data_IF_661568950197
#
_entry.id   IF_661568950197
#
_cell.length_a   1.000
_cell.length_b   1.000
_cell.length_c   1.000
_cell.angle_alpha   90.00
_cell.angle_beta   90.00
_cell.angle_gamma   90.00
#
_symmetry.space_group_name_H-M   'P 1'
#
loop_
_entity.id
_entity.type
_entity.pdbx_description
1 polymer ?
#
# COMPACT_ATOMS: atom_id res chain seq x y z
N UNK A 1 -13.70 10.55 -34.65
CA UNK A 1 -12.71 9.64 -33.16
C UNK A 1 -14.15 9.60 -32.43
N UNK A 2 -14.44 8.35 -31.95
CA UNK A 2 -15.80 8.09 -31.53
C UNK A 2 -15.47 7.45 -29.76
N UNK A 3 -15.66 8.21 -28.95
CA UNK A 3 -15.47 7.85 -27.44
C UNK A 3 -16.36 6.44 -27.51
N UNK A 4 -16.30 5.41 -27.24
CA UNK A 4 -17.14 3.94 -26.42
C UNK A 4 -17.06 3.98 -25.51
N UNK A 5 -15.99 4.28 -24.71
CA UNK A 5 -16.33 3.77 -22.84
C UNK A 5 -15.01 4.02 -22.43
N UNK A 6 -14.59 3.87 -21.16
CA UNK A 6 -13.62 4.05 -20.20
C UNK A 6 -14.00 2.37 -19.36
N UNK A 7 -12.57 1.71 -19.48
CA UNK A 7 -12.23 0.57 -18.64
C UNK A 7 -11.08 0.72 -17.93
N UNK A 8 -11.17 0.27 -16.58
CA UNK A 8 -9.80 0.28 -15.70
C UNK A 8 -9.01 1.29 -15.68
N UNK A 9 -9.38 2.63 -16.09
CA UNK A 9 -8.85 3.29 -16.14
C UNK A 9 -8.11 4.18 -17.92
N UNK A 10 -8.20 3.44 -18.54
CA UNK A 10 -8.16 3.85 -20.38
C UNK A 10 -9.18 4.13 -21.16
N UNK A 11 -9.48 4.96 -21.68
CA UNK A 11 -10.38 4.89 -22.58
C UNK A 11 -9.99 4.36 -23.86
N UNK A 12 -11.18 3.46 -24.21
CA UNK A 12 -11.61 3.47 -25.54
C UNK A 12 -12.33 4.11 -26.37
N UNK A 13 -11.48 4.61 -27.69
CA UNK A 13 -11.80 4.93 -28.61
C UNK A 13 -11.86 4.33 -30.01
N UNK A 14 -12.92 4.52 -30.93
CA UNK A 14 -12.90 4.00 -32.26
C UNK A 14 -12.29 5.17 -33.21
N UNK A 15 -11.20 4.44 -33.83
CA UNK A 15 -10.93 5.34 -35.17
C UNK A 15 -11.46 4.79 -36.31
N UNK A 16 -12.29 5.48 -36.82
CA UNK A 16 -13.19 5.54 -38.25
C UNK A 16 -12.21 5.51 -39.58
N UNK A 17 -11.29 6.64 -39.00
CA UNK A 17 -9.82 6.42 -40.26
C UNK A 17 -9.11 5.23 -40.13
N UNK A 18 -9.04 4.69 -39.14
CA UNK A 18 -8.10 3.13 -38.80
C UNK A 18 -8.97 2.51 -39.21
N UNK A 19 -10.43 2.37 -38.61
CA UNK A 19 -11.63 1.39 -38.76
C UNK A 19 -10.97 0.30 -37.33
N UNK A 20 -10.52 0.22 -36.13
CA UNK A 20 -9.92 -0.19 -35.12
C UNK A 20 -10.43 0.52 -33.54
N UNK A 21 -10.58 0.12 -32.81
CA UNK A 21 -10.81 0.28 -31.60
C UNK A 21 -9.19 0.53 -31.12
N UNK A 22 -9.04 1.64 -30.25
CA UNK A 22 -8.23 2.49 -29.53
C UNK A 22 -8.15 2.82 -28.54
N UNK A 23 -7.11 2.37 -27.48
CA UNK A 23 -6.97 1.99 -25.92
C UNK A 23 -6.01 3.28 -25.78
N UNK A 24 -6.24 4.21 -24.78
CA UNK A 24 -6.09 5.21 -24.53
C UNK A 24 -5.51 5.87 -23.06
N UNK A 25 -4.88 5.96 -22.35
CA UNK A 25 -4.44 5.92 -21.05
C UNK A 25 -4.88 7.45 -20.39
N UNK A 26 -4.87 7.46 -18.93
CA UNK A 26 -5.14 9.19 -18.63
C UNK A 26 -4.20 10.31 -19.04
N UNK A 27 -3.44 10.30 -19.82
CA UNK A 27 -2.75 11.16 -20.42
C UNK A 27 -3.00 11.19 -22.20
N UNK A 28 -3.79 10.47 -22.35
CA UNK A 28 -4.22 10.33 -23.38
C UNK A 28 -3.80 9.89 -24.82
N UNK A 29 -2.05 8.90 -24.41
CA UNK A 29 -1.52 8.17 -25.09
C UNK A 29 -2.01 7.10 -25.53
N UNK A 30 -1.94 6.81 -27.22
CA UNK A 30 -2.56 5.24 -27.59
C UNK A 30 -1.55 4.42 -27.21
N UNK A 31 -2.08 3.22 -26.48
CA UNK A 31 -1.11 2.47 -25.55
C UNK A 31 -1.26 0.66 -26.19
N UNK A 32 -2.64 0.92 -26.44
CA UNK A 32 -3.20 -0.54 -27.95
C UNK A 32 -4.22 -0.47 -28.90
N UNK A 33 -4.30 -1.20 -29.71
CA UNK A 33 -4.94 -0.92 -30.64
C UNK A 33 -5.63 -2.84 -30.99
N UNK A 34 -7.06 -2.66 -31.42
CA UNK A 34 -7.86 -4.14 -31.58
C UNK A 34 -9.15 -3.99 -32.57
N UNK A 35 -8.98 -5.19 -33.09
CA UNK A 35 -10.19 -5.19 -34.14
C UNK A 35 -11.66 -4.77 -33.38
N UNK A 36 -11.82 -5.43 -32.20
CA UNK A 36 -12.86 -5.19 -31.49
C UNK A 36 -12.57 -4.82 -30.11
N UNK A 37 -13.75 -4.36 -29.68
CA UNK A 37 -14.25 -3.65 -28.25
C UNK A 37 -13.61 -4.86 -26.88
N UNK A 38 -14.31 -6.03 -27.28
CA UNK A 38 -13.61 -6.91 -26.26
C UNK A 38 -12.00 -7.28 -26.13
N UNK A 39 -11.28 -7.14 -27.56
CA UNK A 39 -9.72 -7.49 -27.35
C UNK A 39 -9.18 -6.79 -26.86
N UNK A 40 -9.93 -5.19 -26.82
CA UNK A 40 -9.08 -3.92 -26.15
C UNK A 40 -9.25 -3.87 -24.45
N UNK A 41 -10.59 -4.53 -24.41
CA UNK A 41 -10.94 -4.96 -22.44
C UNK A 41 -9.87 -5.97 -22.25
N UNK A 42 -9.64 -6.92 -23.04
CA UNK A 42 -9.07 -8.15 -22.31
C UNK A 42 -7.07 -7.41 -22.38
N UNK A 43 -7.13 -6.41 -23.16
CA UNK A 43 -5.56 -5.83 -23.31
C UNK A 43 -5.66 -4.61 -21.80
N UNK A 44 -6.30 -3.94 -21.67
CA UNK A 44 -6.70 -3.03 -20.69
C UNK A 44 -6.50 -4.12 -19.48
N UNK A 45 -6.97 -4.82 -18.95
CA UNK A 45 -6.87 -6.06 -18.37
C UNK A 45 -5.70 -6.26 -18.10
N UNK A 46 -4.99 -6.84 -18.78
CA UNK A 46 -3.44 -6.99 -18.62
C UNK A 46 -2.21 -5.85 -18.46
N UNK A 47 -2.95 -4.72 -19.04
CA UNK A 47 -2.00 -3.29 -19.00
C UNK A 47 -2.07 -2.96 -17.66
N UNK A 48 -3.45 -3.42 -16.92
CA UNK A 48 -3.65 -2.52 -15.57
C UNK A 48 -2.80 -3.69 -14.39
N UNK A 49 -2.43 -5.20 -14.97
CA UNK A 49 -1.87 -6.03 -13.94
C UNK A 49 0.16 -5.88 -13.78
N UNK A 50 0.49 -5.21 -15.73
CA UNK A 50 1.70 -4.45 -15.53
C UNK A 50 1.96 -3.59 -15.15
N UNK A 51 1.53 -2.18 -15.28
CA UNK A 51 1.36 -1.19 -14.52
C UNK A 51 2.10 -1.23 -13.29
N UNK A 52 1.51 -2.15 -12.53
CA UNK A 52 1.91 -2.46 -11.01
C UNK A 52 2.78 -3.22 -10.94
N UNK A 53 4.32 -3.20 -11.07
CA UNK A 53 5.38 -3.66 -10.49
C UNK A 53 5.34 -3.92 -9.14
N UNK A 54 4.87 -5.08 -8.59
CA UNK A 54 4.83 -5.60 -7.25
C UNK A 54 5.88 -6.35 -6.58
N UNK A 55 6.66 -6.33 -5.69
CA UNK A 55 5.30 -5.90 -4.53
C UNK A 55 5.88 -4.11 -4.74
N UNK A 56 4.92 -3.72 -4.48
CA UNK A 56 5.22 -1.94 -4.36
C UNK A 56 5.03 -1.95 -2.17
N UNK A 57 6.28 -1.16 -1.85
CA UNK A 57 6.61 -1.13 -0.50
C UNK A 57 5.26 0.27 -0.05
N UNK A 58 5.06 -0.12 1.08
CA UNK A 58 3.64 0.63 1.89
C UNK A 58 3.61 0.50 3.28
N UNK A 59 3.16 1.35 3.58
CA UNK A 59 2.30 1.58 5.19
C UNK A 59 1.22 1.35 5.10
N UNK A 60 0.75 0.98 6.02
CA UNK A 60 -0.55 0.34 6.50
C UNK A 60 -0.64 1.32 8.46
N UNK A 61 -1.36 2.51 7.59
CA UNK A 61 -1.87 3.05 9.44
C UNK A 61 -3.15 2.55 10.43
N UNK A 62 -3.24 2.34 11.33
CA UNK A 62 -4.29 2.06 12.03
C UNK A 62 -4.93 2.76 13.38
N UNK A 63 -5.29 3.38 13.34
CA UNK A 63 -5.23 4.29 14.37
C UNK A 63 -3.67 5.07 14.57
N UNK A 64 -3.58 4.65 16.20
CA UNK A 64 -2.09 5.11 16.55
C UNK A 64 -1.15 4.59 15.94
N UNK A 65 -1.29 3.16 15.06
CA UNK A 65 -0.01 2.29 15.12
C UNK A 65 -0.14 2.65 13.32
N UNK A 66 1.41 2.32 13.24
CA UNK A 66 2.47 2.79 11.70
C UNK A 66 2.81 1.33 11.38
N UNK A 67 2.45 0.66 10.71
CA UNK A 67 2.99 -0.47 10.16
C UNK A 67 3.85 -0.58 8.87
N UNK A 68 4.96 -1.07 8.56
CA UNK A 68 5.61 -1.57 7.56
C UNK A 68 5.48 -2.56 6.39
N UNK A 69 5.03 -2.55 5.49
CA UNK A 69 5.03 -3.93 4.38
C UNK A 69 5.06 -3.68 3.48
N UNK A 70 4.61 -4.15 2.26
CA UNK A 70 4.42 -4.46 1.06
C UNK A 70 2.90 -4.62 0.24
N UNK A 71 2.50 -3.94 -0.24
CA UNK A 71 1.14 -4.48 -1.55
C UNK A 71 1.81 -5.48 -2.97
N UNK A 72 1.24 -6.52 -2.59
CA UNK A 72 1.15 -7.86 -3.29
C UNK A 72 0.40 -7.94 -4.56
N UNK A 73 -0.48 -7.36 -4.09
CA UNK A 73 -1.63 -7.61 -5.50
C UNK A 73 -2.78 -6.18 -4.74
N UNK A 74 -3.50 -6.04 -6.02
CA UNK A 74 -4.35 -4.73 -6.13
C UNK A 74 -5.44 -5.85 -6.93
N UNK A 75 -6.90 -5.46 -6.56
CA UNK A 75 -8.39 -5.90 -6.68
C UNK A 75 -8.59 -4.74 -7.61
N UNK A 76 -8.98 -4.13 -8.78
CA UNK A 76 -9.54 -2.82 -8.93
C UNK A 76 -11.03 -2.94 -8.83
N UNK A 77 -11.54 -4.22 -9.24
CA UNK A 77 -13.23 -4.45 -9.35
C UNK A 77 -13.73 -4.69 -7.76
N UNK A 78 -13.11 -5.07 -6.84
CA UNK A 78 -13.28 -5.27 -5.58
C UNK A 78 -12.81 -3.66 -4.37
N UNK A 79 -12.35 -2.68 -4.99
CA UNK A 79 -11.43 -1.24 -4.73
C UNK A 79 -10.56 -2.39 -3.41
N UNK A 80 -9.49 -3.53 -3.65
CA UNK A 80 -9.10 -3.95 -2.87
C UNK A 80 -7.32 -4.23 -2.83
N UNK A 81 -6.93 -4.15 -2.03
CA UNK A 81 -5.65 -4.59 -2.25
C UNK A 81 -4.99 -5.75 -1.04
N UNK A 82 -3.73 -6.77 -1.22
CA UNK A 82 -3.25 -7.66 -0.58
C UNK A 82 -1.93 -6.72 0.23
N UNK A 83 -1.91 -6.88 1.57
CA UNK A 83 -1.08 -6.07 1.64
C UNK A 83 -0.26 -7.45 2.97
N UNK A 84 1.22 -7.61 2.84
CA UNK A 84 2.09 -8.21 3.56
C UNK A 84 2.91 -7.41 4.46
N UNK A 85 2.78 -7.64 5.38
CA UNK A 85 3.54 -6.95 6.85
C UNK A 85 5.35 -7.43 6.82
N UNK A 86 6.22 -6.80 6.91
CA UNK A 86 7.64 -7.43 6.93
C UNK A 86 8.18 -8.27 8.16
N UNK A 87 7.54 -7.44 9.04
CA UNK A 87 7.86 -8.22 10.68
C UNK A 87 6.99 -9.96 10.97
N UNK A 88 5.86 -10.47 9.81
CA UNK A 88 5.58 -11.22 9.78
C UNK A 88 5.76 -12.15 8.64
N UNK A 89 6.46 -14.03 9.05
CA UNK A 89 6.37 -14.72 8.01
C UNK A 89 5.10 -14.46 6.94
N UNK A 90 5.23 -14.93 6.03
CA UNK A 90 4.57 -14.85 4.74
C UNK A 90 2.70 -14.76 4.75
N UNK A 91 2.42 -15.69 5.99
CA UNK A 91 0.92 -16.14 6.47
C UNK A 91 0.21 -14.95 6.87
N UNK A 92 0.77 -14.09 7.02
CA UNK A 92 -0.41 -12.88 7.81
C UNK A 92 -0.75 -11.79 6.24
N UNK A 93 -1.42 -11.98 5.05
CA UNK A 93 -1.79 -11.22 4.36
C UNK A 93 -3.13 -10.66 4.73
N UNK A 94 -3.03 -9.22 5.02
CA UNK A 94 -4.15 -8.21 5.29
C UNK A 94 -4.73 -7.41 4.02
N UNK A 95 -6.47 -7.90 3.73
CA UNK A 95 -6.76 -6.93 2.73
C UNK A 95 -6.81 -5.70 3.24
N UNK A 96 -6.64 -4.51 2.57
CA UNK A 96 -7.02 -3.70 2.43
C UNK A 96 -8.17 -3.50 1.99
N UNK A 97 -9.20 -2.23 2.22
CA UNK A 97 -9.96 -1.48 1.10
C UNK A 97 -9.39 -0.33 0.75
N UNK A 98 -9.47 0.30 -0.45
CA UNK A 98 -8.61 0.97 -0.94
C UNK A 98 -9.06 2.75 -0.62
N UNK A 99 -10.52 2.21 -0.51
CA UNK A 99 -11.55 3.71 0.00
C UNK A 99 -11.89 3.60 1.57
N UNK A 100 -11.24 3.11 2.44
CA UNK A 100 -11.06 3.34 3.81
C UNK A 100 -10.07 2.94 4.22
N UNK A 101 -9.38 2.29 3.74
CA UNK A 101 -7.62 1.93 4.64
C UNK A 101 -6.57 3.08 3.97
N UNK A 102 -6.24 3.41 5.20
CA UNK A 102 -4.84 4.48 5.36
C UNK A 102 -3.74 3.50 5.12
N UNK A 103 -3.63 3.21 3.63
CA UNK A 103 -2.57 2.83 3.17
C UNK A 103 -1.81 3.49 2.41
N UNK A 104 -0.63 4.19 2.19
CA UNK A 104 0.23 5.04 1.79
C UNK A 104 1.15 4.16 1.08
N UNK A 105 1.90 4.30 -0.13
CA UNK A 105 2.68 4.22 -0.81
C UNK A 105 4.01 4.99 -0.18
N UNK A 106 5.03 3.78 0.40
CA UNK A 106 6.59 3.91 1.22
C UNK A 106 7.71 4.77 -0.08
N UNK A 107 6.99 6.14 0.07
CA UNK A 107 8.30 7.47 -0.22
C UNK A 107 9.13 7.27 0.63
N UNK A 108 10.18 8.26 -0.06
CA UNK A 108 11.63 8.98 1.26
C UNK A 108 10.47 10.07 2.13
N UNK A 109 9.38 10.78 1.45
CA UNK A 109 9.12 11.23 2.60
C UNK A 109 8.18 10.99 3.59
N UNK A 110 7.78 9.53 2.89
CA UNK A 110 6.53 9.28 4.23
C UNK A 110 7.45 7.97 5.17
N UNK A 111 8.76 7.88 4.80
CA UNK A 111 9.81 7.11 5.49
C UNK A 111 10.29 7.87 6.80
N UNK A 112 10.79 9.10 6.36
CA UNK A 112 10.97 9.91 7.46
C UNK A 112 9.88 9.99 8.54
N UNK A 113 8.69 10.08 8.11
CA UNK A 113 6.98 9.89 9.13
C UNK A 113 7.28 8.71 10.04
N UNK A 114 7.48 7.94 9.16
CA UNK A 114 8.14 6.23 10.03
C UNK A 114 8.61 6.11 10.93
N UNK A 115 9.94 6.79 10.71
CA UNK A 115 11.36 7.07 11.81
C UNK A 115 10.67 7.27 12.79
N UNK A 116 10.21 9.26 12.38
CA UNK A 116 9.71 9.96 13.97
C UNK A 116 8.54 8.94 14.55
N UNK A 117 7.54 8.45 14.20
CA UNK A 117 6.79 7.89 14.88
C UNK A 117 7.17 6.60 15.38
N UNK A 118 8.07 5.99 14.89
CA UNK A 118 8.76 4.77 15.76
C UNK A 118 9.68 5.30 16.83
N UNK A 119 10.44 6.71 16.86
CA UNK A 119 11.36 7.20 17.88
C UNK A 119 9.84 7.64 18.79
N UNK A 120 9.10 8.63 18.45
CA UNK A 120 7.87 8.58 19.69
C UNK A 120 7.18 7.78 20.08
N UNK A 121 7.01 6.53 19.65
CA UNK A 121 6.69 5.39 20.40
C UNK A 121 8.16 4.80 21.66
N UNK A 122 8.71 4.74 20.82
CA UNK A 122 9.79 4.66 22.14
C UNK A 122 10.00 5.60 23.02
N UNK A 123 9.89 6.91 22.78
CA UNK A 123 9.84 8.07 23.86
C UNK A 123 8.42 7.86 24.67
N UNK A 124 7.07 7.24 23.88
CA UNK A 124 6.29 6.81 24.80
C UNK A 124 6.16 6.08 25.78
N UNK A 125 6.69 4.66 25.39
CA UNK A 125 7.31 3.56 26.02
C UNK A 125 8.49 4.06 27.14
N UNK A 126 9.12 4.55 27.38
CA UNK A 126 9.93 5.01 28.59
C UNK A 126 9.10 6.17 28.91
N UNK A 127 8.07 6.35 28.84
CA UNK A 127 7.39 7.02 29.62
C UNK A 127 6.78 6.57 30.51
N UNK A 128 6.00 5.72 29.75
CA UNK A 128 4.73 4.63 30.34
C UNK A 128 5.30 3.77 31.29
N UNK A 129 6.50 3.61 31.30
CA UNK A 129 7.46 2.55 32.01
C UNK A 129 8.61 2.99 33.20
N UNK A 130 8.32 3.75 34.49
CA UNK A 130 8.76 4.38 35.17
C UNK A 130 9.52 3.17 36.23
N UNK A 131 9.38 1.86 35.88
CA UNK A 131 9.67 0.98 36.73
C UNK A 131 11.01 0.57 36.81
N UNK A 132 11.78 1.46 37.01
CA UNK A 132 13.32 0.54 37.05
C UNK A 132 14.26 1.53 38.17
N UNK A 133 13.15 1.96 39.14
CA UNK A 133 13.96 2.38 40.25
C UNK A 133 12.92 2.08 41.23
N UNK A 134 13.47 0.67 41.73
CA UNK A 134 13.07 0.37 43.43
C UNK A 134 13.06 -1.25 43.79
N UNK A 135 14.33 -1.41 43.63
CA UNK A 135 15.29 -2.68 43.93
C UNK A 135 16.50 -2.70 44.35
N UNK A 136 17.39 -1.80 45.43
CA UNK A 136 18.59 -1.78 45.77
C UNK A 136 18.81 -0.98 47.02
N UNK A 137 17.61 -1.39 47.97
CA UNK A 137 17.87 -1.02 49.73
C UNK A 137 17.41 -2.30 50.40
N UNK A 138 18.04 -3.03 50.45
CA UNK A 138 18.23 -3.86 51.77
C UNK A 138 19.67 -4.24 51.94
N UNK A 139 20.45 -3.65 52.16
CA UNK A 139 21.47 -4.28 52.85
C UNK A 139 21.77 -3.08 54.14
N UNK A 140 21.37 -3.82 55.57
CA UNK A 140 21.93 -3.40 56.44
C UNK A 140 21.67 -3.45 57.60
N UNK A 141 21.59 -4.83 57.95
CA UNK A 141 21.31 -5.35 59.70
C UNK A 141 22.79 -5.91 60.11
N UNK A 142 23.34 -4.83 60.93
CA UNK A 142 24.54 -5.59 61.42
C UNK A 142 24.18 -6.20 62.68
N UNK A 143 24.57 -7.20 63.30
CA UNK A 143 24.04 -7.82 64.58
C UNK A 143 24.71 -7.59 65.43
N UNK A 144 24.40 -6.73 66.30
CA UNK A 144 24.83 -6.24 67.76
C UNK A 144 25.28 -7.92 68.72
N UNK A 145 26.49 -8.02 69.07
CA UNK A 145 27.61 -8.59 69.95
C UNK A 145 26.42 -8.95 71.30
#
# INVERSE_FOLDING_TARGET
MIKIGTIRGFTIIYDESRRLFVLHDTQNDEVASGATQADLELKAKELSRQAFKFPIPALKVSGLSLDQGRVTSVNMDDQSAYFAFDNKTYQHHSKLHLRSADAYELTEANSRICAEVAKSQEQIKEIQDPGGYNRCCSSFHKPIP
#
